data_IF_384171411364
#
_entry.id   IF_384171411364
#
_cell.length_a   1.000
_cell.length_b   1.000
_cell.length_c   1.000
_cell.angle_alpha   90.00
_cell.angle_beta   90.00
_cell.angle_gamma   90.00
#
_symmetry.space_group_name_H-M   'P 1'
#
loop_
_entity.id
_entity.type
_entity.pdbx_description
1 polymer ?
#
# COMPACT_ATOMS: atom_id res chain seq x y z
N UNK A 1 13.65 11.06 16.22
CA UNK A 1 13.21 10.35 16.78
C UNK A 1 12.61 9.11 15.24
N UNK A 2 13.28 7.87 15.43
CA UNK A 2 13.80 6.95 14.21
C UNK A 2 11.91 6.30 13.72
N UNK A 3 11.29 5.62 12.83
CA UNK A 3 10.31 4.82 12.18
C UNK A 3 8.51 5.53 12.67
N UNK A 4 8.18 5.97 11.59
CA UNK A 4 6.97 5.50 11.05
C UNK A 4 6.87 4.73 9.70
N UNK A 5 7.13 3.27 9.92
CA UNK A 5 7.17 2.60 8.74
C UNK A 5 6.31 2.96 7.78
N UNK A 6 6.55 3.24 6.58
CA UNK A 6 5.91 3.03 4.93
C UNK A 6 5.20 1.50 5.40
N UNK A 7 3.79 1.78 5.47
CA UNK A 7 3.11 0.37 5.16
C UNK A 7 3.26 -0.29 4.48
N UNK A 8 4.18 -1.51 5.22
CA UNK A 8 4.41 -2.52 4.32
C UNK A 8 3.72 -2.88 3.74
N UNK A 9 4.18 -3.44 2.52
CA UNK A 9 3.21 -4.72 1.27
C UNK A 9 2.65 -5.65 2.52
N UNK A 10 3.52 -6.00 3.57
CA UNK A 10 2.79 -7.06 4.64
C UNK A 10 1.70 -6.64 5.21
N UNK A 11 1.76 -5.21 5.60
CA UNK A 11 0.53 -4.14 6.38
C UNK A 11 -0.50 -4.51 5.32
N UNK A 12 -0.39 -3.98 4.23
CA UNK A 12 -1.49 -4.10 3.19
C UNK A 12 -1.79 -5.23 2.99
N UNK A 13 -1.27 -6.12 3.19
CA UNK A 13 -1.33 -7.92 2.56
C UNK A 13 -2.39 -8.43 3.64
N UNK A 14 -2.35 -8.31 4.79
CA UNK A 14 -3.08 -9.04 6.13
C UNK A 14 -4.57 -8.31 6.10
N UNK A 15 -4.58 -7.52 5.60
CA UNK A 15 -5.44 -5.79 6.30
C UNK A 15 -6.76 -5.95 5.27
N UNK A 16 -6.97 -6.99 3.92
CA UNK A 16 -8.02 -6.93 3.03
C UNK A 16 -9.13 -8.48 3.63
N UNK A 17 -8.64 -8.56 5.32
CA UNK A 17 -9.00 -10.09 5.32
C UNK A 17 -10.76 -10.59 6.17
N UNK A 18 -11.45 -9.41 5.86
CA UNK A 18 -13.06 -9.76 6.73
C UNK A 18 -13.71 -10.28 5.56
N UNK A 19 -14.51 -11.43 5.81
CA UNK A 19 -15.87 -11.69 5.93
C UNK A 19 -16.15 -13.09 5.70
N UNK A 20 -17.00 -14.28 6.03
CA UNK A 20 -17.89 -15.07 5.97
C UNK A 20 -18.20 -16.26 7.54
N UNK A 21 -19.44 -16.24 7.53
CA UNK A 21 -20.43 -17.19 8.68
C UNK A 21 -20.17 -17.01 9.99
N UNK A 22 -21.57 -16.74 10.15
CA UNK A 22 -21.96 -16.35 11.30
C UNK A 22 -21.99 -17.34 12.32
N UNK A 23 -21.46 -17.60 13.55
CA UNK A 23 -21.65 -18.32 14.89
C UNK A 23 -21.31 -17.37 16.03
N UNK A 24 -22.77 -17.81 17.07
CA UNK A 24 -22.61 -16.62 17.94
C UNK A 24 -21.70 -16.63 19.33
N UNK A 25 -21.12 -15.41 19.44
CA UNK A 25 -20.08 -15.34 20.67
C UNK A 25 -19.38 -14.29 20.71
N UNK A 26 -18.54 -13.76 21.66
CA UNK A 26 -17.74 -12.35 22.04
C UNK A 26 -15.76 -12.88 22.16
N UNK A 27 -15.04 -12.21 21.16
CA UNK A 27 -13.70 -12.00 22.10
C UNK A 27 -13.33 -11.14 23.20
N UNK A 28 -13.02 -11.26 24.08
CA UNK A 28 -12.48 -10.59 25.45
C UNK A 28 -11.05 -9.82 25.60
N UNK A 29 -11.14 -8.63 25.54
CA UNK A 29 -9.89 -8.17 25.58
C UNK A 29 -9.36 -7.52 26.85
N UNK A 30 -8.70 -7.63 27.90
CA UNK A 30 -8.38 -7.78 28.99
C UNK A 30 -7.04 -7.00 29.25
N UNK A 31 -7.36 -5.62 29.18
CA UNK A 31 -6.02 -4.22 30.07
C UNK A 31 -6.21 -4.42 31.24
N UNK A 32 -5.10 -4.52 31.93
CA UNK A 32 -4.37 -4.02 32.77
C UNK A 32 -4.71 -2.71 33.85
N UNK A 33 -5.06 -2.07 34.77
CA UNK A 33 -4.83 -0.93 35.25
C UNK A 33 -3.66 -0.42 35.09
N UNK A 34 -3.16 0.76 34.98
CA UNK A 34 -1.97 1.56 34.39
C UNK A 34 -2.18 2.97 35.34
N UNK A 35 -1.22 3.56 36.42
CA UNK A 35 -1.61 4.78 36.75
C UNK A 35 -1.00 5.94 36.36
N UNK A 36 0.13 5.65 35.39
CA UNK A 36 0.71 6.73 34.76
C UNK A 36 -0.08 7.46 33.51
N UNK A 37 -0.10 9.24 33.72
CA UNK A 37 -0.43 9.89 33.04
C UNK A 37 0.15 10.15 31.11
N UNK A 38 1.11 9.17 30.83
CA UNK A 38 1.68 8.97 30.09
C UNK A 38 0.87 8.22 28.81
N UNK A 39 0.49 7.19 28.86
CA UNK A 39 -0.19 6.25 27.93
C UNK A 39 -1.20 6.74 27.15
N UNK A 40 -1.36 6.93 25.96
CA UNK A 40 -2.39 7.08 25.12
C UNK A 40 -3.50 6.52 25.94
N UNK A 41 -5.08 7.52 26.53
CA UNK A 41 -5.95 6.75 26.87
C UNK A 41 -6.91 5.89 26.14
N UNK A 42 -6.60 5.63 25.25
CA UNK A 42 -7.19 4.64 23.86
C UNK A 42 -6.72 4.09 23.19
N UNK A 43 -6.51 2.42 23.31
CA UNK A 43 -6.77 1.85 22.54
C UNK A 43 -7.77 1.26 21.01
N UNK A 44 -7.46 1.89 19.53
CA UNK A 44 -8.77 1.18 18.76
C UNK A 44 -8.43 0.14 18.11
N UNK A 45 -9.37 -0.84 18.14
CA UNK A 45 -9.65 -1.81 17.41
C UNK A 45 -9.96 -1.29 16.18
N UNK A 46 -9.97 -2.31 15.44
CA UNK A 46 -9.92 -2.01 14.00
C UNK A 46 -10.53 -3.70 13.35
N UNK A 47 -11.83 -3.90 12.91
CA UNK A 47 -11.63 -4.79 11.65
C UNK A 47 -10.22 -4.83 10.90
N UNK A 48 -9.93 -5.88 10.38
CA UNK A 48 -8.73 -5.73 9.08
C UNK A 48 -9.38 -5.20 8.02
N UNK A 49 -10.98 -5.24 7.64
CA UNK A 49 -11.56 -4.24 6.77
C UNK A 49 -11.38 -2.28 6.92
N UNK A 50 -12.19 -2.23 8.41
CA UNK A 50 -12.23 -0.99 8.66
C UNK A 50 -11.00 -0.26 8.99
N UNK A 51 -10.01 -0.93 9.14
CA UNK A 51 -8.36 -0.18 9.36
C UNK A 51 -7.92 -0.21 7.93
N UNK A 52 -8.37 -0.44 6.84
CA UNK A 52 -8.02 -0.14 5.86
C UNK A 52 -8.93 1.05 5.30
N UNK A 53 -9.85 1.42 5.44
CA UNK A 53 -11.57 2.18 4.96
C UNK A 53 -11.02 3.34 5.94
N UNK A 54 -10.32 3.21 6.82
CA UNK A 54 -10.03 4.82 8.17
C UNK A 54 -10.09 6.30 7.60
N UNK A 55 -9.83 5.98 6.67
CA UNK A 55 -9.62 7.50 5.63
C UNK A 55 -10.47 7.84 3.87
N UNK A 56 -11.44 6.64 4.18
CA UNK A 56 -12.30 6.48 2.96
C UNK A 56 -13.53 6.40 4.01
N UNK A 57 -14.34 6.26 4.46
CA UNK A 57 -15.45 5.72 5.14
C UNK A 57 -15.65 6.32 6.01
N UNK A 58 -16.86 7.05 6.27
CA UNK A 58 -17.26 7.71 7.19
C UNK A 58 -17.19 6.97 8.29
N UNK A 59 -16.51 7.60 9.35
CA UNK A 59 -16.47 7.28 10.88
C UNK A 59 -17.94 6.22 11.72
N UNK A 60 -19.17 6.53 11.21
CA UNK A 60 -19.95 6.09 11.44
C UNK A 60 -20.44 4.67 10.93
N UNK A 61 -20.09 4.34 10.03
CA UNK A 61 -20.47 2.68 9.11
C UNK A 61 -18.83 1.76 9.54
N UNK A 62 -17.77 2.09 10.36
CA UNK A 62 -16.88 1.45 10.69
C UNK A 62 -17.22 0.72 12.13
N UNK A 63 -16.81 -0.33 12.17
CA UNK A 63 -17.10 -1.59 13.44
C UNK A 63 -15.25 -0.84 14.05
N UNK A 64 -15.49 0.04 14.70
CA UNK A 64 -14.08 0.93 15.59
C UNK A 64 -14.91 0.58 16.66
N UNK A 65 -13.31 0.30 17.78
CA UNK A 65 -13.68 0.09 19.48
C UNK A 65 -12.92 0.85 19.65
N UNK A 66 -13.20 2.24 20.73
CA UNK A 66 -12.00 2.85 21.63
C UNK A 66 -12.59 2.17 23.42
N UNK A 67 -11.06 1.51 23.67
CA UNK A 67 -10.59 1.03 24.59
C UNK A 67 -10.16 1.62 25.21
N UNK A 68 -10.74 2.25 27.39
CA UNK A 68 -9.66 2.27 28.09
C UNK A 68 -9.11 1.39 28.63
N UNK A 69 -8.20 2.09 28.84
CA UNK A 69 -6.85 1.23 29.76
C UNK A 69 -8.00 0.94 31.12
N UNK A 70 -7.73 -0.36 31.90
CA UNK A 70 -8.44 -0.97 33.08
C UNK A 70 -10.00 -1.48 32.76
N UNK A 71 -10.03 -1.96 32.06
CA UNK A 71 -11.58 -2.36 31.57
C UNK A 71 -11.54 -3.45 30.37
N UNK A 72 -12.01 -4.50 31.07
CA UNK A 72 -12.78 -5.59 30.50
C UNK A 72 -13.54 -5.61 29.32
N UNK A 73 -13.14 -5.78 27.86
CA UNK A 73 -14.34 -5.60 26.85
C UNK A 73 -14.33 -6.81 26.06
N UNK A 74 -15.82 -6.92 25.19
CA UNK A 74 -16.22 -7.79 24.95
C UNK A 74 -16.81 -7.64 23.30
N UNK A 75 -16.23 -8.37 22.75
CA UNK A 75 -16.03 -8.02 21.25
C UNK A 75 -16.94 -9.10 20.15
N UNK A 76 -18.28 -8.93 19.96
CA UNK A 76 -18.86 -9.69 19.08
C UNK A 76 -18.56 -9.45 17.51
N UNK A 77 -18.12 -10.39 17.33
CA UNK A 77 -17.03 -10.86 15.72
C UNK A 77 -18.02 -10.82 14.31
N UNK A 78 -19.72 -11.16 14.83
CA UNK A 78 -20.63 -11.38 13.94
C UNK A 78 -20.27 -12.61 12.77
N UNK A 79 -19.38 -13.54 13.14
CA UNK A 79 -18.96 -14.79 12.19
C UNK A 79 -17.31 -15.21 13.45
N UNK A 80 -17.36 -16.53 13.69
CA UNK A 80 -16.65 -17.68 14.39
C UNK A 80 -15.44 -17.18 14.62
N UNK A 81 -14.47 -16.91 13.10
CA UNK A 81 -13.03 -16.46 12.98
C UNK A 81 -13.60 -15.14 12.40
N UNK A 82 -12.37 -13.81 13.19
CA UNK A 82 -12.42 -12.98 12.62
C UNK A 82 -10.48 -12.63 12.52
N UNK A 83 -10.03 -11.89 11.78
CA UNK A 83 -8.88 -10.83 11.94
C UNK A 83 -8.83 -9.51 12.29
N UNK A 84 -8.10 -9.19 13.67
CA UNK A 84 -8.35 -7.29 14.68
C UNK A 84 -7.01 -7.67 14.13
N UNK A 85 -7.04 -5.74 14.08
CA UNK A 85 -5.99 -4.97 14.36
C UNK A 85 -5.82 -4.13 15.13
N UNK A 86 -4.90 -4.35 16.27
CA UNK A 86 -4.55 -3.23 17.17
C UNK A 86 -3.79 -1.98 16.87
N UNK A 87 -4.54 -0.99 16.42
CA UNK A 87 -3.85 0.57 15.96
C UNK A 87 -3.80 1.16 17.88
N UNK A 88 -2.46 1.21 18.33
CA UNK A 88 -2.12 2.27 19.07
C UNK A 88 -0.40 2.45 18.72
N UNK A 89 -0.37 4.17 18.57
CA UNK A 89 0.83 4.69 18.79
C UNK A 89 2.15 3.99 19.62
N UNK A 90 1.56 3.52 20.73
CA UNK A 90 2.19 3.17 21.50
C UNK A 90 2.27 1.30 21.60
N UNK A 91 1.11 0.88 20.46
CA UNK A 91 1.38 -0.69 20.48
C UNK A 91 2.78 -1.23 19.62
N UNK A 92 3.66 -1.91 20.53
CA UNK A 92 4.91 -2.72 20.44
C UNK A 92 4.98 -3.60 18.75
N UNK A 93 4.32 -4.74 19.12
CA UNK A 93 3.73 -5.62 18.41
C UNK A 93 3.43 -4.89 17.01
N UNK A 94 3.89 -5.46 15.96
CA UNK A 94 3.84 -4.98 14.75
C UNK A 94 2.00 -5.19 14.32
N UNK A 95 1.37 -3.77 13.42
CA UNK A 95 0.33 -3.82 13.48
C UNK A 95 -0.10 -4.69 12.23
N UNK A 96 -0.19 -6.06 12.73
CA UNK A 96 -0.33 -7.68 12.45
C UNK A 96 -1.92 -7.91 12.45
N UNK A 97 -2.77 -7.88 11.68
CA UNK A 97 -4.40 -9.11 12.14
C UNK A 97 -3.76 -10.15 12.85
N UNK A 98 -4.49 -9.98 13.69
CA UNK A 98 -4.30 -11.36 14.40
C UNK A 98 -5.67 -12.11 14.31
N UNK A 99 -5.56 -13.43 13.89
CA UNK A 99 -6.67 -14.73 13.60
C UNK A 99 -7.20 -14.70 14.88
N UNK A 100 -8.92 -14.13 15.89
CA UNK A 100 -9.30 -14.11 16.38
C UNK A 100 -11.13 -15.13 16.67
N UNK A 101 -11.30 -15.77 17.54
CA UNK A 101 -12.13 -16.42 17.47
C UNK A 101 -13.18 -16.08 18.54
N UNK A 102 -14.38 -16.61 18.33
CA UNK A 102 -15.36 -16.36 19.01
C UNK A 102 -14.96 -16.74 20.56
N UNK A 103 -15.43 -16.38 21.63
CA UNK A 103 -14.93 -16.64 23.25
C UNK A 103 -13.82 -16.44 23.53
N UNK A 104 -12.79 -16.29 22.70
CA UNK A 104 -11.15 -16.32 22.78
C UNK A 104 -10.96 -14.67 23.12
N UNK A 105 -9.84 -14.98 24.65
CA UNK A 105 -9.78 -13.73 25.67
C UNK A 105 -7.89 -13.51 24.76
N UNK A 106 -8.33 -11.78 24.78
CA UNK A 106 -6.80 -11.33 24.69
C UNK A 106 -6.20 -10.60 25.92
N UNK A 107 -4.81 -10.93 26.45
CA UNK A 107 -4.77 -10.16 27.35
C UNK A 107 -3.53 -9.12 26.59
N UNK A 108 -3.56 -7.72 27.06
CA UNK A 108 -2.73 -6.95 26.91
C UNK A 108 -1.65 -6.70 27.87
N UNK A 109 -0.38 -6.12 27.76
CA UNK A 109 0.37 -5.84 29.01
C UNK A 109 0.76 -3.92 28.24
N UNK A 110 1.06 -3.26 29.18
CA UNK A 110 1.30 -2.38 29.29
C UNK A 110 2.86 -2.16 29.89
N UNK A 111 3.79 -1.27 29.55
CA UNK A 111 5.44 -1.07 30.85
C UNK A 111 5.03 0.10 31.16
N UNK A 112 6.35 0.23 32.07
CA UNK A 112 6.24 1.24 32.65
C UNK A 112 6.60 2.96 31.82
N UNK A 113 7.13 2.33 30.34
CA UNK A 113 6.99 3.30 29.60
C UNK A 113 5.39 3.79 28.39
N UNK A 114 4.25 3.36 29.36
CA UNK A 114 2.87 3.14 28.48
C UNK A 114 2.80 2.76 27.02
N UNK A 115 4.29 1.83 27.05
CA UNK A 115 4.06 1.26 25.48
C UNK A 115 2.73 -0.26 26.08
N UNK A 116 2.42 -0.64 24.60
CA UNK A 116 1.01 -1.57 24.89
C UNK A 116 1.86 -2.64 23.75
N UNK A 117 1.61 -4.05 24.66
CA UNK A 117 2.33 -4.99 23.95
C UNK A 117 0.74 -6.74 24.09
N UNK A 118 1.15 -7.80 23.52
CA UNK A 118 0.55 -8.87 24.09
C UNK A 118 1.30 -9.30 25.01
N UNK A 119 0.47 -9.80 26.12
CA UNK A 119 0.52 -10.14 27.02
C UNK A 119 1.26 -11.51 27.28
N UNK A 120 2.56 -12.12 28.26
CA UNK A 120 2.24 -13.91 28.52
C UNK A 120 0.76 -14.52 28.61
N UNK A 121 0.97 -15.60 28.15
CA UNK A 121 -0.15 -16.34 28.12
C UNK A 121 -1.28 -16.33 27.39
N UNK A 122 -1.29 -15.94 26.12
CA UNK A 122 -1.98 -15.87 25.25
C UNK A 122 -3.01 -17.45 25.20
N UNK A 123 -3.85 -17.23 24.70
CA UNK A 123 -4.24 -18.94 23.73
C UNK A 123 -3.70 -19.37 22.88
N UNK A 124 -3.57 -20.59 22.91
CA UNK A 124 -2.70 -21.20 21.66
C UNK A 124 -2.92 -20.91 20.39
N UNK A 125 -4.19 -20.11 19.98
CA UNK A 125 -4.35 -20.00 18.74
C UNK A 125 -3.61 -18.43 18.49
N UNK A 126 -3.73 -17.66 19.35
CA UNK A 126 -2.58 -16.24 19.58
C UNK A 126 -1.10 -17.01 19.32
N UNK A 127 -0.90 -17.31 20.65
CA UNK A 127 0.90 -18.05 20.90
C UNK A 127 1.60 -18.54 19.63
N UNK A 128 0.70 -19.49 18.58
CA UNK A 128 0.81 -20.29 17.48
C UNK A 128 1.29 -19.16 16.50
N UNK A 129 0.24 -18.19 16.35
CA UNK A 129 0.61 -16.89 15.59
C UNK A 129 2.12 -16.24 15.88
N UNK A 130 2.07 -15.85 16.87
CA UNK A 130 3.44 -15.59 17.21
C UNK A 130 4.40 -15.69 16.91
N UNK A 131 4.77 -17.21 17.01
CA UNK A 131 5.75 -18.16 16.90
C UNK A 131 6.30 -17.78 15.35
N UNK A 132 5.62 -17.74 14.36
CA UNK A 132 5.42 -17.05 12.87
C UNK A 132 6.46 -15.70 12.89
N UNK A 133 6.65 -14.63 14.12
CA UNK A 133 7.28 -13.70 14.07
C UNK A 133 8.93 -14.40 13.90
N UNK A 134 9.73 -16.00 14.24
CA UNK A 134 10.26 -16.28 14.55
C UNK A 134 11.09 -16.84 12.92
N UNK A 135 10.25 -16.28 11.33
CA UNK A 135 10.39 -16.78 10.47
C UNK A 135 11.57 -16.17 10.10
N UNK A 136 12.48 -16.58 9.16
CA UNK A 136 13.66 -16.01 8.93
C UNK A 136 13.29 -14.88 7.47
N UNK A 137 13.93 -13.27 8.16
CA UNK A 137 14.04 -12.41 6.61
C UNK A 137 14.48 -12.95 5.44
N UNK A 138 13.99 -13.16 4.42
CA UNK A 138 14.65 -13.30 2.82
C UNK A 138 15.73 -12.13 2.62
N UNK A 139 16.99 -12.92 2.59
CA UNK A 139 18.09 -12.25 1.96
C UNK A 139 17.96 -11.11 1.05
N UNK A 140 18.93 -10.16 1.49
CA UNK A 140 18.77 -8.75 0.24
C UNK A 140 20.13 -8.93 -0.17
N UNK A 141 19.88 -9.24 -1.48
CA UNK A 141 21.26 -9.23 -2.40
C UNK A 141 21.87 -7.80 -2.22
N UNK A 142 23.28 -7.89 -1.96
CA UNK A 142 23.73 -6.47 -2.15
C UNK A 142 24.59 -6.06 -3.65
N UNK A 143 24.28 -6.98 -4.38
CA UNK A 143 25.15 -6.85 -5.92
C UNK A 143 23.83 -5.85 -6.27
N UNK A 144 24.84 -5.58 -7.52
CA UNK A 144 23.93 -4.42 -8.27
C UNK A 144 23.19 -5.26 -9.33
N UNK A 145 23.77 -6.61 -9.64
CA UNK A 145 23.30 -7.32 -10.65
C UNK A 145 23.13 -8.50 -10.03
N UNK A 146 22.32 -8.81 -9.76
CA UNK A 146 21.49 -10.64 -8.99
C UNK A 146 22.22 -11.69 -9.69
N UNK A 147 22.75 -12.72 -8.92
CA UNK A 147 23.54 -13.76 -9.58
C UNK A 147 22.92 -15.04 -9.26
N UNK A 148 23.15 -15.89 -10.15
CA UNK A 148 22.28 -17.14 -9.74
C UNK A 148 22.40 -17.47 -7.84
N UNK A 149 23.62 -17.87 -7.15
CA UNK A 149 23.56 -17.57 -5.80
C UNK A 149 22.35 -16.40 -5.28
N UNK A 150 22.47 -15.72 -5.94
CA UNK A 150 21.15 -14.45 -4.78
C UNK A 150 19.78 -15.59 -5.20
N UNK A 151 19.41 -15.94 -5.96
CA UNK A 151 18.51 -16.66 -6.74
C UNK A 151 18.24 -17.66 -5.83
N UNK A 152 19.15 -18.58 -5.68
CA UNK A 152 19.23 -20.24 -4.71
C UNK A 152 18.95 -19.48 -2.94
N UNK A 153 19.65 -18.89 -2.90
CA UNK A 153 19.34 -18.24 -1.40
C UNK A 153 18.04 -17.66 -0.81
N UNK A 154 17.18 -17.15 -1.82
CA UNK A 154 15.90 -16.85 -1.83
C UNK A 154 14.79 -18.44 -1.55
N UNK A 155 15.11 -19.36 -2.75
CA UNK A 155 14.44 -20.33 -2.47
C UNK A 155 15.08 -21.42 -1.14
N UNK A 156 16.44 -21.31 -0.97
CA UNK A 156 16.70 -21.80 0.37
C UNK A 156 15.65 -21.02 1.49
N UNK A 157 15.79 -19.45 1.91
CA UNK A 157 14.71 -19.03 2.59
C UNK A 157 13.50 -18.97 2.58
N UNK A 158 13.03 -19.42 1.30
CA UNK A 158 11.55 -19.93 1.35
C UNK A 158 11.46 -20.93 2.00
N UNK A 159 12.15 -22.44 1.33
CA UNK A 159 12.03 -23.64 1.89
C UNK A 159 12.47 -24.12 3.43
N UNK A 160 13.61 -22.92 3.68
CA UNK A 160 13.99 -23.14 5.69
C UNK A 160 12.20 -22.48 6.24
N UNK A 161 11.84 -21.67 5.51
CA UNK A 161 10.80 -20.72 6.33
C UNK A 161 9.11 -21.79 6.19
N UNK A 162 9.12 -22.59 5.38
CA UNK A 162 8.03 -23.05 4.61
C UNK A 162 8.25 -24.58 5.82
N UNK A 163 8.83 -24.92 5.90
CA UNK A 163 9.25 -25.95 6.93
C UNK A 163 9.34 -25.73 8.53
N UNK A 164 9.54 -24.83 8.78
CA UNK A 164 9.58 -23.59 10.01
C UNK A 164 8.73 -23.37 10.55
N UNK A 165 7.54 -23.18 9.73
CA UNK A 165 5.78 -23.13 9.48
C UNK A 165 5.37 -24.37 9.61
N UNK A 166 5.35 -25.39 9.07
CA UNK A 166 4.81 -26.76 9.17
C UNK A 166 5.49 -27.36 10.52
N UNK A 167 6.76 -27.49 10.88
CA UNK A 167 7.32 -27.75 12.26
C UNK A 167 6.34 -26.78 13.55
N UNK A 168 6.11 -25.51 13.40
CA UNK A 168 5.16 -24.63 14.40
C UNK A 168 3.69 -25.23 14.43
N UNK A 169 3.49 -25.36 13.13
CA UNK A 169 1.86 -25.81 13.01
C UNK A 169 1.52 -27.36 13.68
N UNK A 170 2.29 -28.01 13.74
CA UNK A 170 2.56 -29.22 14.05
C UNK A 170 2.71 -29.21 15.75
N UNK A 171 3.53 -28.15 16.28
CA UNK A 171 3.64 -28.19 17.60
C UNK A 171 2.37 -27.84 18.37
N UNK A 172 1.55 -27.43 17.71
CA UNK A 172 0.38 -26.79 17.75
C UNK A 172 -0.90 -28.05 17.63
N UNK A 173 -0.57 -28.70 17.11
CA UNK A 173 -1.48 -29.64 16.69
C UNK A 173 -2.43 -30.68 17.56
N UNK A 174 -2.10 -30.40 18.72
CA UNK A 174 -3.43 -31.27 19.67
C UNK A 174 -4.21 -30.15 20.19
N UNK A 175 -3.91 -28.66 19.83
CA UNK A 175 -4.12 -27.35 20.29
C UNK A 175 -5.23 -26.03 19.98
N UNK A 176 -5.34 -27.14 18.49
CA UNK A 176 -5.60 -26.05 17.38
C UNK A 176 -6.63 -27.28 16.65
N UNK A 177 -7.87 -26.53 16.39
CA UNK A 177 -8.92 -27.35 15.22
C UNK A 177 -7.85 -27.30 13.82
N UNK A 178 -8.54 -28.28 13.13
CA UNK A 178 -8.18 -28.17 11.95
C UNK A 178 -7.73 -27.52 10.96
N UNK A 179 -9.28 -26.61 11.04
CA UNK A 179 -9.50 -25.29 10.68
C UNK A 179 -8.52 -24.57 10.77
N UNK A 180 -8.14 -24.08 12.27
CA UNK A 180 -7.37 -23.27 12.97
C UNK A 180 -6.06 -23.40 11.80
N UNK A 181 -5.83 -24.56 11.66
CA UNK A 181 -4.34 -24.92 11.54
C UNK A 181 -4.08 -24.53 9.82
N UNK A 182 -5.07 -25.14 8.89
CA UNK A 182 -5.10 -24.50 7.33
C UNK A 182 -5.32 -23.14 7.65
N UNK A 183 -6.22 -22.76 8.09
CA UNK A 183 -6.14 -20.98 8.05
C UNK A 183 -4.83 -20.71 8.57
N UNK A 184 -4.07 -20.62 9.57
CA UNK A 184 -2.86 -20.21 9.73
C UNK A 184 -1.30 -20.61 8.61
N UNK A 185 -1.79 -21.90 8.17
CA UNK A 185 -0.87 -22.12 7.09
C UNK A 185 -1.22 -21.48 5.84
N UNK A 186 -2.76 -21.82 5.17
CA UNK A 186 -2.79 -20.79 4.54
C UNK A 186 -1.92 -19.15 4.11
N UNK A 187 -2.18 -18.85 5.33
CA UNK A 187 -1.70 -17.29 5.49
C UNK A 187 -0.74 -17.08 5.52
N UNK A 188 0.00 -17.75 6.14
CA UNK A 188 1.58 -18.08 6.42
C UNK A 188 2.43 -18.07 5.42
N UNK A 189 2.27 -19.70 4.97
CA UNK A 189 2.91 -19.72 2.94
C UNK A 189 2.47 -19.14 2.41
N UNK A 190 1.00 -17.85 1.68
CA UNK A 190 0.83 -17.03 0.94
C UNK A 190 1.88 -15.97 1.18
N UNK A 191 1.85 -15.25 2.59
CA UNK A 191 3.11 -14.09 2.76
C UNK A 191 4.22 -14.64 2.45
N UNK A 192 4.89 -16.14 2.66
CA UNK A 192 6.15 -16.72 2.42
C UNK A 192 6.44 -16.11 0.79
N UNK A 193 5.67 -17.00 0.15
CA UNK A 193 5.60 -16.85 -1.37
C UNK A 193 5.50 -15.36 -1.84
N UNK A 194 4.95 -14.56 -1.29
CA UNK A 194 4.66 -13.18 -1.57
C UNK A 194 5.88 -12.25 -1.00
N UNK A 195 6.31 -12.78 -0.17
CA UNK A 195 7.79 -12.18 0.70
C UNK A 195 8.77 -12.34 -0.97
N UNK A 196 9.14 -13.94 -1.65
CA UNK A 196 9.95 -14.23 -2.59
C UNK A 196 9.48 -13.24 -3.77
N UNK A 197 8.28 -13.48 -4.06
CA UNK A 197 8.02 -13.19 -5.53
C UNK A 197 8.23 -11.49 -5.25
N UNK A 198 7.97 -10.35 -4.33
CA UNK A 198 8.68 -8.87 -4.08
C UNK A 198 10.27 -8.60 -4.44
N UNK A 199 10.83 -10.06 -4.27
CA UNK A 199 12.68 -9.93 -4.74
C UNK A 199 12.44 -10.78 -5.85
N UNK A 200 11.85 -11.49 -6.69
CA UNK A 200 11.71 -11.87 -7.57
C UNK A 200 11.75 -10.89 -9.05
N UNK A 201 10.64 -10.22 -8.88
CA UNK A 201 10.47 -9.44 -9.53
C UNK A 201 11.44 -7.76 -9.50
N UNK A 202 12.04 -7.81 -8.86
CA UNK A 202 13.02 -7.15 -8.50
C UNK A 202 14.56 -7.08 -8.75
N UNK A 203 14.92 -8.12 -9.62
CA UNK A 203 15.59 -9.08 -10.37
C UNK A 203 16.10 -8.51 -11.34
N UNK A 204 17.39 -7.79 -11.16
CA UNK A 204 18.01 -7.14 -12.44
C UNK A 204 19.61 -7.76 -12.57
N UNK A 205 19.50 -8.36 -13.55
CA UNK A 205 20.78 -9.07 -14.49
C UNK A 205 20.43 -9.36 -15.89
N UNK A 206 21.39 -10.42 -16.17
CA UNK A 206 21.22 -11.45 -17.61
C UNK A 206 20.09 -11.91 -18.11
N UNK A 207 19.97 -11.87 -18.88
CA UNK A 207 19.03 -12.69 -19.60
C UNK A 207 18.64 -13.99 -18.70
N UNK A 208 19.96 -15.00 -19.12
CA UNK A 208 20.12 -16.22 -18.34
C UNK A 208 19.83 -16.55 -17.21
N UNK A 209 20.00 -14.97 -16.10
CA UNK A 209 19.75 -15.40 -14.88
C UNK A 209 18.37 -15.03 -14.46
N UNK A 210 17.41 -13.97 -15.29
CA UNK A 210 16.41 -13.65 -15.66
C UNK A 210 15.43 -14.65 -16.01
N UNK A 211 15.71 -15.86 -16.80
CA UNK A 211 15.53 -17.15 -17.54
C UNK A 211 15.27 -17.97 -16.24
N UNK A 212 16.63 -18.06 -15.57
CA UNK A 212 16.28 -18.82 -14.34
C UNK A 212 15.20 -18.55 -13.55
N UNK A 213 15.43 -17.31 -12.62
CA UNK A 213 14.29 -16.76 -11.96
C UNK A 213 12.74 -17.71 -12.04
N UNK A 214 12.87 -16.61 -13.44
CA UNK A 214 11.51 -17.32 -13.86
C UNK A 214 11.11 -18.64 -13.90
N UNK A 215 11.99 -19.71 -14.53
CA UNK A 215 11.62 -21.15 -14.53
C UNK A 215 11.32 -21.01 -12.54
N UNK A 216 12.31 -20.73 -11.82
CA UNK A 216 12.25 -21.16 -10.41
C UNK A 216 10.66 -20.10 -9.74
N UNK A 217 10.23 -19.11 -10.54
CA UNK A 217 9.04 -18.09 -10.22
C UNK A 217 8.17 -19.77 -10.45
N UNK A 218 7.84 -19.58 -12.08
CA UNK A 218 7.10 -20.88 -12.52
C UNK A 218 6.90 -22.07 -11.75
N UNK A 219 7.24 -22.76 -11.25
CA UNK A 219 7.85 -24.18 -10.42
C UNK A 219 6.75 -23.66 -8.82
N UNK A 220 7.77 -22.44 -8.37
CA UNK A 220 7.11 -21.99 -6.97
C UNK A 220 5.33 -21.79 -7.22
N UNK A 221 5.06 -21.10 -8.71
CA UNK A 221 3.75 -20.90 -8.76
C UNK A 221 2.84 -22.21 -9.00
N UNK A 222 3.27 -23.23 -9.58
CA UNK A 222 2.74 -24.72 -9.26
C UNK A 222 2.88 -25.35 -7.99
N UNK A 223 3.67 -25.18 -7.16
CA UNK A 223 4.08 -26.20 -5.71
C UNK A 223 3.37 -24.82 -4.44
N UNK A 224 2.65 -23.85 -4.98
CA UNK A 224 2.60 -23.35 -3.99
C UNK A 224 0.82 -23.96 -3.64
N UNK A 225 1.16 -23.95 -2.21
CA UNK A 225 -0.14 -24.29 -1.41
C UNK A 225 -1.27 -23.06 -1.71
N UNK A 226 -1.00 -21.81 -1.55
CA UNK A 226 -1.57 -20.97 -1.85
C UNK A 226 -2.58 -20.99 -3.03
N UNK A 227 -2.46 -21.85 -4.36
CA UNK A 227 -3.16 -22.32 -5.48
C UNK A 227 -4.49 -22.95 -5.04
N UNK A 228 -3.68 -24.02 -3.88
CA UNK A 228 -4.74 -25.06 -3.66
C UNK A 228 -5.93 -24.77 -2.85
N UNK A 229 -5.80 -23.69 -1.62
CA UNK A 229 -6.90 -23.26 -1.14
C UNK A 229 -7.81 -21.97 -2.04
N UNK A 230 -7.72 -22.09 -3.26
CA UNK A 230 -8.59 -21.19 -3.98
C UNK A 230 -10.19 -22.12 -3.63
N UNK A 231 -10.25 -22.93 -3.25
CA UNK A 231 -12.02 -23.81 -3.42
C UNK A 231 -12.56 -23.91 -1.83
N UNK A 232 -10.61 -23.50 -1.00
CA UNK A 232 -11.48 -24.17 0.48
C UNK A 232 -10.92 -22.79 1.56
N UNK A 233 -10.48 -21.31 0.86
CA UNK A 233 -10.02 -20.60 2.02
C UNK A 233 -11.30 -19.93 1.87
N UNK A 234 -11.31 -19.96 3.66
CA UNK A 234 -11.83 -18.81 4.32
C UNK A 234 -11.25 -17.14 3.90
N UNK A 235 -10.61 -17.05 3.22
CA UNK A 235 -10.09 -15.78 2.91
C UNK A 235 -9.56 -15.61 1.69
N UNK A 236 -10.57 -14.82 0.90
CA UNK A 236 -10.68 -14.64 -0.80
C UNK A 236 -9.89 -13.59 -1.25
N UNK A 237 -9.27 -12.31 -0.31
CA UNK A 237 -8.18 -11.78 -0.20
C UNK A 237 -7.23 -11.94 -0.36
N UNK A 238 -6.52 -12.56 0.48
CA UNK A 238 -5.51 -12.92 0.41
C UNK A 238 -4.41 -13.85 -0.75
N UNK A 239 -5.40 -14.80 -1.22
CA UNK A 239 -5.75 -15.32 -2.40
C UNK A 239 -5.50 -14.88 -3.52
N UNK A 240 -6.81 -13.48 -3.47
CA UNK A 240 -6.55 -12.30 -4.90
C UNK A 240 -5.50 -11.92 -4.47
N UNK A 241 -5.15 -11.30 -3.21
CA UNK A 241 -3.38 -10.54 -3.69
C UNK A 241 -2.26 -11.34 -4.34
N UNK A 242 -1.99 -12.57 -3.78
CA UNK A 242 -1.17 -13.76 -3.90
C UNK A 242 -1.28 -13.86 -5.99
N UNK A 243 -2.70 -14.31 -6.44
CA UNK A 243 -2.71 -14.01 -7.64
C UNK A 243 -2.48 -12.56 -8.29
N UNK A 244 -2.98 -11.74 -7.97
CA UNK A 244 -2.56 -10.26 -8.28
C UNK A 244 -0.85 -10.34 -8.22
N UNK A 245 -0.23 -10.83 -7.49
CA UNK A 245 1.25 -10.22 -7.43
C UNK A 245 1.94 -11.36 -8.42
N UNK A 246 1.55 -12.76 -8.37
CA UNK A 246 1.87 -14.08 -9.39
C UNK A 246 1.70 -13.19 -10.85
N UNK A 247 0.77 -12.72 -11.20
CA UNK A 247 0.51 -12.29 -12.79
C UNK A 247 1.11 -11.57 -12.88
N UNK A 248 1.28 -10.21 -11.85
CA UNK A 248 2.24 -9.14 -11.72
C UNK A 248 3.53 -9.57 -12.47
N UNK A 249 4.41 -10.54 -11.67
CA UNK A 249 5.71 -10.95 -11.53
C UNK A 249 5.64 -11.42 -13.11
N UNK A 250 4.97 -12.58 -13.52
CA UNK A 250 4.67 -13.62 -14.73
C UNK A 250 5.02 -12.72 -15.76
N UNK A 251 4.50 -11.14 -15.52
CA UNK A 251 4.18 -9.94 -17.07
C UNK A 251 5.23 -9.47 -17.06
N UNK A 252 6.33 -9.05 -15.44
CA UNK A 252 7.60 -8.82 -15.71
C UNK A 252 8.55 -9.83 -16.10
N UNK A 253 8.40 -10.86 -16.14
CA UNK A 253 9.16 -11.66 -16.34
C UNK A 253 9.45 -11.76 -18.19
N UNK A 254 8.08 -11.76 -18.11
CA UNK A 254 8.24 -11.99 -19.44
C UNK A 254 8.44 -10.82 -20.67
N UNK A 255 8.32 -9.21 -19.67
CA UNK A 255 8.98 -8.38 -20.48
C UNK A 255 10.09 -8.28 -20.69
N UNK A 256 10.87 -8.95 -19.13
CA UNK A 256 12.46 -8.68 -19.36
C UNK A 256 13.18 -9.50 -20.62
N UNK A 257 12.23 -10.64 -20.49
CA UNK A 257 12.73 -12.20 -21.58
C UNK A 257 12.63 -12.00 -23.19
N UNK A 258 11.05 -11.35 -23.11
CA UNK A 258 10.29 -11.63 -24.23
C UNK A 258 10.36 -10.19 -25.14
N UNK A 259 10.52 -9.07 -24.28
CA UNK A 259 10.17 -7.52 -24.76
C UNK A 259 8.94 -7.46 -24.61
N UNK A 260 7.92 -8.29 -23.89
CA UNK A 260 6.57 -8.19 -23.62
C UNK A 260 5.88 -7.23 -23.46
N UNK A 261 5.59 -6.01 -23.39
CA UNK A 261 5.05 -4.69 -23.11
C UNK A 261 4.32 -5.26 -22.11
N UNK A 262 4.23 -4.36 -20.92
CA UNK A 262 3.32 -4.64 -19.70
C UNK A 262 2.06 -3.81 -20.51
N UNK A 263 1.02 -4.75 -20.45
CA UNK A 263 -0.42 -3.84 -20.85
C UNK A 263 -1.42 -4.49 -19.45
N UNK A 264 -2.04 -3.39 -18.83
CA UNK A 264 -2.61 -3.32 -18.21
C UNK A 264 -3.59 -4.08 -18.13
N UNK A 265 -4.59 -3.92 -19.28
CA UNK A 265 -5.80 -4.39 -20.14
C UNK A 265 -5.63 -5.52 -20.01
N UNK A 266 -4.44 -6.51 -20.01
CA UNK A 266 -4.10 -7.70 -20.01
C UNK A 266 -3.79 -8.55 -18.46
N UNK A 267 -3.48 -8.36 -17.39
CA UNK A 267 -3.41 -8.28 -16.42
C UNK A 267 -5.19 -7.82 -15.96
N UNK A 268 -5.12 -6.90 -15.81
CA UNK A 268 -6.78 -6.93 -15.55
C UNK A 268 -7.40 -8.23 -15.62
N UNK A 269 -7.57 -8.46 -17.23
CA UNK A 269 -8.80 -9.65 -17.72
C UNK A 269 -8.31 -11.05 -17.22
N UNK A 270 -6.86 -11.01 -17.09
CA UNK A 270 -6.47 -12.67 -16.48
C UNK A 270 -6.76 -12.57 -15.26
N UNK A 271 -6.62 -11.50 -14.17
CA UNK A 271 -6.60 -11.49 -13.10
C UNK A 271 -8.67 -11.50 -13.07
N UNK A 272 -9.18 -10.92 -13.33
CA UNK A 272 -11.06 -11.31 -13.37
C UNK A 272 -11.26 -12.33 -14.17
N UNK A 273 -10.45 -13.30 -15.54
CA UNK A 273 -10.86 -14.59 -15.52
C UNK A 273 -10.59 -15.45 -14.41
N UNK A 274 -9.24 -15.71 -14.16
CA UNK A 274 -8.85 -16.49 -13.00
C UNK A 274 -9.16 -16.57 -11.79
N UNK A 275 -9.82 -15.44 -11.03
CA UNK A 275 -10.53 -14.93 -9.69
C UNK A 275 -11.86 -14.70 -9.91
N UNK A 276 -12.79 -15.37 -8.68
CA UNK A 276 -14.35 -14.93 -8.23
C UNK A 276 -14.72 -14.41 -7.57
N UNK A 277 -16.21 -13.97 -7.12
CA UNK A 277 -17.00 -13.23 -6.24
C UNK A 277 -15.88 -12.31 -5.59
N UNK A 278 -15.46 -12.38 -4.12
CA UNK A 278 -15.26 -10.95 -3.57
C UNK A 278 -13.27 -11.30 -3.87
N UNK A 279 -12.71 -12.71 -4.15
CA UNK A 279 -11.36 -12.85 -4.50
C UNK A 279 -11.32 -11.83 -5.58
N UNK A 280 -11.94 -11.92 -6.59
CA UNK A 280 -12.03 -10.98 -8.37
C UNK A 280 -11.55 -9.63 -7.64
N UNK A 281 -12.45 -9.35 -7.02
CA UNK A 281 -13.47 -7.91 -6.63
C UNK A 281 -11.95 -7.28 -6.05
N UNK A 282 -11.19 -7.69 -5.22
CA UNK A 282 -10.46 -7.24 -4.44
C UNK A 282 -9.21 -7.72 -5.36
N UNK A 283 -8.75 -8.53 -6.18
CA UNK A 283 -7.69 -8.74 -6.46
C UNK A 283 -7.88 -7.40 -7.98
N UNK A 284 -8.62 -7.31 -7.99
CA UNK A 284 -8.88 -6.06 -9.74
C UNK A 284 -8.92 -4.52 -9.02
N UNK A 285 -9.54 -4.49 -7.66
CA UNK A 285 -9.13 -3.43 -6.67
C UNK A 285 -7.62 -3.02 -6.33
N UNK A 286 -6.87 -4.16 -6.65
CA UNK A 286 -5.21 -3.92 -6.03
C UNK A 286 -4.57 -3.73 -7.00
N UNK A 287 -4.76 -4.19 -8.03
CA UNK A 287 -4.58 -4.01 -9.76
C UNK A 287 -4.70 -2.82 -9.94
N UNK A 288 -6.24 -2.26 -9.77
CA UNK A 288 -5.98 -0.82 -10.25
C UNK A 288 -5.04 0.63 -9.09
N UNK A 289 -5.10 -0.15 -8.13
CA UNK A 289 -4.68 1.09 -6.94
C UNK A 289 -2.92 0.82 -7.25
N UNK A 290 -2.58 0.23 -7.85
CA UNK A 290 -0.82 0.34 -7.92
C UNK A 290 -0.82 0.70 -9.23
N UNK A 291 -1.28 0.42 -10.08
CA UNK A 291 -1.51 1.10 -11.64
C UNK A 291 -1.89 2.57 -11.55
N UNK A 292 -2.76 3.09 -11.13
CA UNK A 292 -3.61 4.23 -10.94
C UNK A 292 -2.65 5.25 -10.66
N UNK A 293 -1.55 5.12 -9.76
CA UNK A 293 -0.27 6.12 -10.11
C UNK A 293 1.05 6.82 -10.93
N UNK A 294 0.66 5.90 -12.02
CA UNK A 294 1.55 5.78 -13.34
C UNK A 294 0.51 6.70 -14.37
N UNK A 295 0.88 7.52 -14.94
CA UNK A 295 0.16 8.40 -16.01
C UNK A 295 -0.38 7.65 -17.10
N UNK A 296 -0.08 6.68 -17.64
CA UNK A 296 -0.82 5.73 -18.57
C UNK A 296 -1.41 5.07 -17.97
N UNK A 297 -2.28 5.02 -17.03
CA UNK A 297 -3.43 4.11 -16.56
C UNK A 297 -5.00 4.45 -17.31
N UNK A 298 -5.25 3.53 -17.66
CA UNK A 298 -6.68 3.71 -18.43
C UNK A 298 -7.97 4.11 -17.18
N UNK A 299 -8.22 5.27 -17.17
CA UNK A 299 -9.04 5.59 -15.90
C UNK A 299 -10.67 5.13 -16.42
N UNK A 300 -11.18 4.72 -17.25
CA UNK A 300 -11.72 3.94 -17.99
C UNK A 300 -12.01 2.78 -17.24
N UNK A 301 -10.98 2.28 -16.53
CA UNK A 301 -11.16 0.95 -16.06
C UNK A 301 -11.63 0.91 -14.29
N UNK A 302 -12.08 2.22 -13.99
CA UNK A 302 -12.60 2.03 -12.44
C UNK A 302 -13.92 2.34 -13.15
N UNK A 303 -14.91 2.09 -14.03
CA UNK A 303 -15.79 1.96 -14.20
C UNK A 303 -16.28 1.09 -14.56
N UNK A 304 -15.30 0.42 -15.68
CA UNK A 304 -15.60 -0.93 -15.75
C UNK A 304 -15.38 -1.73 -14.58
N UNK A 305 -14.67 -1.79 -13.67
CA UNK A 305 -14.67 -2.42 -12.25
C UNK A 305 -15.84 -2.36 -11.29
N UNK A 306 -15.97 -1.23 -11.61
CA UNK A 306 -17.90 -1.11 -10.52
C UNK A 306 -19.04 -1.84 -11.29
N UNK A 307 -19.08 -2.10 -12.61
CA UNK A 307 -19.82 -3.23 -13.13
C UNK A 307 -19.86 -4.42 -12.90
N UNK A 308 -18.94 -5.04 -12.69
CA UNK A 308 -19.08 -6.17 -11.80
C UNK A 308 -18.39 -6.70 -10.26
N UNK A 309 -18.37 -5.03 -9.54
CA UNK A 309 -17.71 -5.50 -8.29
C UNK A 309 -18.47 -5.59 -7.58
N UNK A 310 -18.85 -6.76 -6.38
CA UNK A 310 -20.28 -6.81 -5.12
C UNK A 310 -19.89 -6.15 -3.98
N UNK A 311 -18.04 -6.69 -3.88
CA UNK A 311 -17.56 -6.51 -2.31
C UNK A 311 -17.34 -4.70 -2.51
N UNK A 312 -18.02 -4.54 -0.97
CA UNK A 312 -18.59 -3.28 -0.81
C UNK A 312 -17.25 -2.31 -0.77
N UNK A 313 -16.42 -3.51 0.10
CA UNK A 313 -14.85 -1.90 0.39
C UNK A 313 -13.90 -1.83 -0.90
N UNK A 314 -13.97 -2.86 -1.90
CA UNK A 314 -13.30 -2.62 -3.14
C UNK A 314 -14.51 -1.68 -4.22
N UNK A 315 -15.69 -2.09 -3.88
CA UNK A 315 -16.64 -0.86 -4.65
C UNK A 315 -16.37 0.68 -4.00
N UNK A 316 -15.88 1.08 -3.13
CA UNK A 316 -15.71 2.26 -1.69
C UNK A 316 -14.36 2.63 -2.66
N UNK A 317 -13.39 1.69 -2.32
CA UNK A 317 -12.03 2.52 -2.82
C UNK A 317 -12.09 2.58 -4.09
N UNK A 318 -12.71 1.73 -5.31
CA UNK A 318 -12.68 2.11 -6.37
C UNK A 318 -13.48 3.82 -6.94
N UNK A 319 -14.60 3.64 -6.45
CA UNK A 319 -15.46 4.73 -6.11
C UNK A 319 -14.52 5.71 -5.69
N UNK A 320 -13.86 6.20 -4.36
CA UNK A 320 -12.88 7.06 -3.86
C UNK A 320 -11.95 7.62 -4.50
N UNK A 321 -11.37 6.34 -5.71
CA UNK A 321 -10.25 6.92 -6.60
C UNK A 321 -10.88 7.43 -7.47
N UNK A 322 -12.03 7.29 -8.33
CA UNK A 322 -12.95 8.20 -9.39
C UNK A 322 -12.95 9.31 -8.72
N UNK A 323 -13.63 9.52 -7.74
CA UNK A 323 -13.84 11.24 -7.20
C UNK A 323 -12.56 11.59 -7.09
N UNK A 324 -11.80 11.45 -6.50
CA UNK A 324 -10.79 12.01 -6.11
C UNK A 324 -9.54 12.76 -7.70
N UNK A 325 -10.33 12.08 -8.67
CA UNK A 325 -9.82 12.07 -10.13
C UNK A 325 -10.82 12.79 -11.39
N UNK A 326 -11.71 13.12 -10.67
CA UNK A 326 -12.74 13.94 -11.67
C UNK A 326 -12.62 14.97 -11.80
N UNK A 327 -12.69 14.91 -13.12
CA UNK A 327 -12.33 16.18 -14.36
C UNK A 327 -13.20 17.12 -14.20
N UNK A 328 -12.39 18.42 -13.95
CA UNK A 328 -13.77 19.71 -13.76
C UNK A 328 -13.97 20.11 -12.46
N UNK A 329 -13.55 19.59 -11.48
CA UNK A 329 -13.45 19.78 -9.53
C UNK A 329 -12.87 20.51 -9.80
N UNK A 330 -13.61 21.79 -8.66
CA UNK A 330 -12.80 22.46 -8.15
C UNK A 330 -11.43 21.61 -7.34
N UNK A 331 -10.17 21.97 -7.74
CA UNK A 331 -9.00 20.99 -6.63
C UNK A 331 -9.06 21.17 -5.31
N UNK A 332 -9.16 20.47 -4.32
CA UNK A 332 -8.59 20.13 -2.86
C UNK A 332 -8.27 21.61 -2.24
N UNK A 333 -8.79 22.10 -1.26
CA UNK A 333 -7.99 23.46 -0.83
C UNK A 333 -6.65 23.04 0.14
N UNK A 334 -5.41 23.93 0.02
CA UNK A 334 -4.17 23.71 0.56
C UNK A 334 -3.32 24.81 0.55
N UNK A 335 -2.52 24.47 1.79
CA UNK A 335 -1.61 25.83 2.05
C UNK A 335 -0.35 25.33 2.64
N UNK A 336 0.69 25.32 1.68
CA UNK A 336 2.31 25.02 1.58
C UNK A 336 3.05 26.36 1.85
N UNK A 337 3.83 25.79 2.46
CA UNK A 337 4.92 26.74 2.77
C UNK A 337 6.16 27.16 1.69
N UNK A 338 6.51 28.26 1.14
CA UNK A 338 7.43 28.65 0.42
C UNK A 338 8.50 28.87 1.07
N UNK A 339 9.84 28.74 0.33
CA UNK A 339 11.54 29.28 0.83
C UNK A 339 11.44 30.44 1.89
N UNK A 340 10.28 31.61 2.07
CA UNK A 340 10.41 32.39 2.67
C UNK A 340 9.70 32.57 3.66
N UNK A 341 8.57 31.22 4.16
CA UNK A 341 8.01 31.02 5.27
C UNK A 341 6.62 31.40 5.10
N UNK A 342 5.79 31.86 4.10
CA UNK A 342 4.68 32.22 3.23
C UNK A 342 3.58 30.69 2.99
N UNK A 343 2.64 31.09 3.22
CA UNK A 343 1.45 29.75 3.15
C UNK A 343 1.22 30.14 1.56
N UNK A 344 1.52 29.55 0.26
CA UNK A 344 0.77 29.71 -0.75
C UNK A 344 -0.58 28.54 -0.99
N UNK A 345 -1.75 28.85 -1.07
CA UNK A 345 -2.96 28.65 -1.41
C UNK A 345 -3.51 28.83 -3.03
N UNK A 346 -4.59 28.39 -3.26
CA UNK A 346 -5.43 28.64 -4.43
C UNK A 346 -5.43 29.78 -5.15
N UNK A 347 -5.93 30.75 -4.05
CA UNK A 347 -5.74 32.15 -4.46
C UNK A 347 -4.61 32.82 -5.17
N UNK A 348 -3.35 32.46 -4.68
CA UNK A 348 -2.10 32.97 -5.07
C UNK A 348 -1.68 32.28 -6.94
N UNK A 349 -2.83 31.37 -7.02
CA UNK A 349 -2.31 30.65 -8.77
C UNK A 349 -3.90 31.35 -9.61
N UNK A 350 -4.60 31.57 -9.09
CA UNK A 350 -5.72 32.42 -9.44
C UNK A 350 -5.35 33.13 -10.93
N UNK A 351 -6.28 32.43 -12.07
CA UNK A 351 -5.97 32.69 -13.45
C UNK A 351 -4.50 32.34 -14.42
N UNK A 352 -3.84 31.60 -13.91
CA UNK A 352 -2.59 30.52 -14.22
C UNK A 352 -2.89 29.44 -14.12
N UNK A 353 -2.58 28.34 -15.49
CA UNK A 353 -2.52 26.96 -15.65
C UNK A 353 -1.27 26.64 -14.57
N UNK A 354 -2.12 25.72 -13.86
CA UNK A 354 -1.07 25.39 -12.86
C UNK A 354 -0.49 23.75 -13.02
N UNK A 355 0.77 23.53 -13.03
CA UNK A 355 1.63 22.24 -13.44
C UNK A 355 2.37 22.11 -12.37
N UNK A 356 1.59 20.94 -11.44
CA UNK A 356 2.06 20.91 -9.69
C UNK A 356 2.56 19.27 -10.03
N UNK A 357 4.02 19.09 -9.20
CA UNK A 357 4.97 18.20 -9.23
C UNK A 357 5.07 17.78 -7.92
N UNK A 358 5.12 16.71 -7.18
CA UNK A 358 4.96 15.90 -6.05
C UNK A 358 6.38 15.41 -5.96
N UNK A 359 7.53 15.75 -5.03
CA UNK A 359 8.33 14.52 -5.01
C UNK A 359 9.19 14.97 -3.33
N UNK A 360 10.22 13.81 -3.19
CA UNK A 360 11.14 13.63 -2.37
C UNK A 360 12.16 13.39 -2.59
N UNK A 361 13.53 14.12 -1.23
CA UNK A 361 14.36 13.78 -1.23
C UNK A 361 15.22 12.23 -1.56
N UNK A 362 15.91 11.67 -2.52
CA UNK A 362 16.22 10.59 -2.51
C UNK A 362 14.82 9.44 -3.50
N UNK A 363 14.52 10.06 -4.30
CA UNK A 363 13.46 9.76 -5.12
C UNK A 363 13.87 9.41 -6.70
N UNK A 364 14.50 8.44 -6.81
CA UNK A 364 15.34 8.77 -8.03
C UNK A 364 13.78 8.56 -9.16
N UNK A 365 13.20 8.74 -9.23
CA UNK A 365 11.55 8.97 -10.11
C UNK A 365 11.66 10.20 -10.62
N UNK A 366 11.43 11.09 -9.44
CA UNK A 366 11.42 12.19 -8.65
C UNK A 366 12.70 12.86 -9.56
N UNK A 367 14.16 12.25 -9.30
CA UNK A 367 15.14 13.15 -10.51
C UNK A 367 15.02 12.83 -11.74
N UNK A 368 14.42 11.65 -12.17
CA UNK A 368 14.02 11.45 -13.74
C UNK A 368 13.09 13.09 -13.91
N UNK A 369 12.39 12.53 -13.34
CA UNK A 369 11.22 13.42 -13.49
C UNK A 369 11.69 14.70 -13.76
N UNK A 370 12.44 15.62 -12.74
CA UNK A 370 13.15 16.71 -12.48
C UNK A 370 13.91 17.13 -13.77
N UNK A 371 14.76 16.39 -14.05
CA UNK A 371 15.62 16.60 -15.64
C UNK A 371 14.37 16.65 -17.01
N UNK A 372 13.46 15.78 -16.90
CA UNK A 372 12.66 15.69 -18.38
C UNK A 372 11.65 16.87 -18.25
N UNK A 373 11.63 17.68 -17.25
CA UNK A 373 10.85 18.96 -16.84
C UNK A 373 11.11 19.96 -17.40
N UNK A 374 12.34 19.81 -17.54
CA UNK A 374 13.49 21.14 -18.05
C UNK A 374 13.07 22.06 -19.36
N UNK A 375 12.98 21.05 -20.32
CA UNK A 375 12.46 21.96 -21.30
C UNK A 375 11.14 22.28 -21.28
N UNK A 376 10.33 22.12 -20.52
CA UNK A 376 8.86 22.20 -20.77
C UNK A 376 8.64 23.74 -19.13
N UNK A 377 9.51 23.84 -18.72
CA UNK A 377 9.63 24.75 -17.82
C UNK A 377 10.24 25.99 -18.41
N UNK A 378 11.30 26.11 -18.92
CA UNK A 378 11.88 26.90 -19.68
C UNK A 378 11.12 27.21 -20.86
N UNK A 379 9.79 26.32 -21.67
CA UNK A 379 9.30 26.78 -22.20
C UNK A 379 8.25 28.16 -21.65
N UNK A 380 7.41 27.63 -20.80
CA UNK A 380 6.51 28.05 -20.03
C UNK A 380 6.42 29.38 -18.90
N UNK A 381 7.93 28.97 -18.41
CA UNK A 381 7.80 29.87 -17.37
C UNK A 381 7.91 31.60 -17.01
N UNK A 382 7.93 32.20 -18.38
CA UNK A 382 7.83 33.21 -18.27
C UNK A 382 6.16 33.58 -18.84
N UNK A 383 5.54 32.67 -18.89
CA UNK A 383 3.98 32.99 -19.22
C UNK A 383 2.64 32.83 -18.27
N UNK A 384 1.62 31.94 -18.89
CA UNK A 384 0.73 32.17 -17.97
C UNK A 384 0.62 30.55 -17.01
N UNK A 385 1.66 30.09 -17.14
CA UNK A 385 1.66 29.04 -16.32
C UNK A 385 2.64 28.93 -15.02
N UNK A 386 1.96 28.31 -14.03
CA UNK A 386 3.39 28.20 -12.85
C UNK A 386 3.34 26.73 -12.81
N UNK A 387 4.74 26.64 -12.56
CA UNK A 387 5.21 25.28 -12.10
C UNK A 387 5.36 25.38 -10.28
N UNK A 388 4.14 24.34 -9.85
CA UNK A 388 4.53 24.21 -8.19
C UNK A 388 5.21 23.32 -7.94
N UNK A 389 6.26 23.58 -7.17
CA UNK A 389 7.39 21.89 -6.81
C UNK A 389 6.82 21.98 -5.80
N UNK A 390 5.83 20.49 -5.17
CA UNK A 390 5.65 20.42 -3.84
C UNK A 390 6.48 19.34 -3.18
N UNK A 391 7.17 20.03 -2.06
CA UNK A 391 8.41 18.49 -1.53
C UNK A 391 7.06 18.01 -0.53
N UNK A 392 7.12 16.87 -0.08
CA UNK A 392 7.03 15.86 0.75
C UNK A 392 7.59 15.25 1.90
N UNK A 393 8.55 15.89 2.00
CA UNK A 393 9.54 15.68 3.20
C UNK A 393 9.16 15.96 4.64
N UNK A 394 9.23 15.49 5.50
CA UNK A 394 8.54 16.17 6.94
C UNK A 394 9.81 16.83 7.54
N UNK A 395 10.31 17.28 7.07
CA UNK A 395 11.94 18.25 7.65
C UNK A 395 12.16 19.36 6.79
N UNK A 396 11.94 20.55 6.78
CA UNK A 396 12.32 22.14 6.07
C UNK A 396 13.72 21.69 5.73
N UNK A 397 15.03 21.38 6.51
CA UNK A 397 15.63 21.37 6.17
C UNK A 397 16.53 20.15 4.86
N UNK A 398 15.80 19.36 5.04
CA UNK A 398 15.97 18.04 3.51
C UNK A 398 15.67 19.12 2.96
N UNK A 399 14.13 19.51 2.36
CA UNK A 399 13.60 20.00 1.15
C UNK A 399 14.31 21.12 0.80
N UNK A 400 15.25 22.23 1.67
CA UNK A 400 15.88 22.81 1.05
C UNK A 400 17.38 22.75 0.47
N UNK A 401 17.86 21.35 0.75
CA UNK A 401 18.55 21.01 0.74
C UNK A 401 18.11 19.79 -0.86
N UNK A 402 17.58 19.80 -1.06
CA UNK A 402 16.61 19.13 -1.83
C UNK A 402 16.57 20.36 -3.22
N UNK A 403 16.22 21.46 -2.74
CA UNK A 403 15.85 22.45 -3.85
C UNK A 403 17.71 22.88 -4.49
N UNK A 404 18.82 22.80 -3.34
CA UNK A 404 20.05 23.54 -3.79
C UNK A 404 20.50 22.54 -4.63
N UNK A 405 20.16 21.41 -4.94
CA UNK A 405 20.82 20.39 -5.81
C UNK A 405 20.34 20.69 -7.24
N UNK A 406 19.14 21.10 -7.59
CA UNK A 406 18.60 21.55 -8.75
C UNK A 406 18.18 19.78 -9.55
N UNK A 407 18.15 19.35 -8.39
CA UNK A 407 18.01 17.78 -9.45
C UNK A 407 16.35 17.49 -9.70
N UNK A 408 15.97 18.12 -8.52
CA UNK A 408 14.63 17.55 -8.56
C UNK A 408 13.30 18.57 -8.64
N UNK A 409 13.88 19.95 -8.92
CA UNK A 409 12.81 20.88 -9.28
C UNK A 409 14.04 22.08 -9.85
N UNK A 410 13.14 23.11 -10.61
CA UNK A 410 13.81 24.04 -11.36
C UNK A 410 13.89 25.61 -10.40
N UNK A 411 14.52 26.16 -10.65
CA UNK A 411 14.90 27.78 -10.34
C UNK A 411 13.90 28.47 -10.62
N UNK A 412 12.95 28.34 -11.99
CA UNK A 412 11.56 28.94 -12.08
C UNK A 412 10.50 28.32 -11.75
N UNK A 413 10.27 26.88 -10.61
CA UNK A 413 9.63 26.88 -10.19
C UNK A 413 9.00 27.67 -8.74
N UNK A 414 7.76 27.27 -8.46
CA UNK A 414 7.06 27.89 -6.93
C UNK A 414 7.50 27.03 -6.19
N UNK A 415 8.49 27.00 -5.64
CA UNK A 415 9.40 25.91 -4.57
C UNK A 415 8.39 26.11 -3.03
N UNK A 416 8.08 25.25 -2.84
CA UNK A 416 6.86 24.93 -1.99
C UNK A 416 6.96 23.66 -1.19
N UNK A 417 6.86 23.16 0.29
CA UNK A 417 6.48 22.21 0.71
C UNK A 417 5.46 21.86 2.20
N UNK A 418 5.08 20.45 1.95
CA UNK A 418 3.69 20.23 3.20
C UNK A 418 4.05 20.55 4.41
N UNK A 419 4.46 21.56 5.14
CA UNK A 419 4.72 21.95 6.51
C UNK A 419 5.10 20.93 7.43
N UNK A 420 5.97 20.34 7.08
CA UNK A 420 6.35 18.85 8.00
C UNK A 420 5.05 17.72 8.03
N UNK A 421 4.17 17.64 7.00
CA UNK A 421 3.07 16.97 7.30
C UNK A 421 3.12 15.72 6.21
N UNK A 422 4.08 16.32 5.06
CA UNK A 422 4.85 15.18 4.23
C UNK A 422 3.61 14.43 3.50
N UNK A 423 3.48 13.04 2.97
CA UNK A 423 2.42 12.75 2.27
C UNK A 423 1.36 12.58 3.48
N UNK A 424 1.25 12.86 4.40
CA UNK A 424 -0.16 12.78 5.42
C UNK A 424 -0.79 14.45 5.63
N UNK A 425 -0.27 15.25 4.51
CA UNK A 425 -1.11 16.38 3.97
C UNK A 425 -1.92 16.37 3.19
N UNK A 426 -3.23 16.60 3.89
CA UNK A 426 -4.67 16.49 3.79
C UNK A 426 -5.34 16.87 2.08
N UNK A 427 -4.60 17.52 1.78
CA UNK A 427 -4.09 17.77 0.32
C UNK A 427 -3.89 16.37 -0.61
N UNK A 428 -2.60 16.10 -0.35
CA UNK A 428 -2.43 14.39 -0.76
C UNK A 428 -3.23 13.31 -0.16
N UNK A 429 -3.69 13.60 0.61
CA UNK A 429 -4.96 11.99 0.94
C UNK A 429 -6.18 12.33 0.45
N UNK A 430 -6.41 13.64 -0.27
CA UNK A 430 -7.72 13.67 -0.98
C UNK A 430 -7.59 13.03 -2.01
N UNK A 431 -6.26 13.40 -2.98
CA UNK A 431 -5.93 12.57 -4.44
C UNK A 431 -5.14 11.15 -3.71
N UNK A 432 -5.44 10.91 -3.21
CA UNK A 432 -4.77 9.46 -2.61
C UNK A 432 -3.70 8.65 -3.25
N UNK A 433 -2.79 10.12 -3.31
CA UNK A 433 -1.46 9.61 -3.86
C UNK A 433 -0.55 8.47 -2.80
N UNK A 434 -0.21 7.19 -3.20
CA UNK A 434 0.71 6.51 -2.24
C UNK A 434 2.00 6.63 -2.52
N UNK A 435 2.43 6.94 -4.33
CA UNK A 435 3.65 7.05 -4.62
C UNK A 435 4.14 8.32 -5.12
N UNK A 436 5.22 8.58 -5.36
CA UNK A 436 6.12 9.70 -6.00
C UNK A 436 6.73 9.48 -7.11
N UNK A 437 7.02 10.28 -8.27
CA UNK A 437 6.47 11.09 -8.49
C UNK A 437 4.92 11.43 -9.05
N UNK A 438 4.39 12.61 -8.55
CA UNK A 438 2.98 12.86 -9.05
C UNK A 438 3.05 14.06 -9.38
N UNK A 439 2.42 13.63 -11.23
CA UNK A 439 2.37 15.29 -11.92
C UNK A 439 0.78 15.96 -11.80
N UNK A 440 0.51 16.96 -11.41
CA UNK A 440 -1.05 16.90 -11.30
C UNK A 440 -1.22 18.36 -12.79
N UNK A 441 -2.42 18.06 -13.55
CA UNK A 441 -2.56 20.26 -13.93
C UNK A 441 -4.13 20.49 -13.73
N UNK A 442 -4.04 21.49 -12.93
CA UNK A 442 -4.79 22.50 -12.43
C UNK A 442 -5.07 23.71 -14.37
N UNK A 443 -6.61 24.03 -14.73
CA UNK A 443 -6.65 25.05 -15.35
C UNK A 443 -6.65 26.47 -14.82
N UNK A 444 -6.99 27.45 -15.35
CA UNK A 444 -6.74 28.67 -15.08
C UNK A 444 -7.78 29.39 -14.08
N UNK A 445 -9.08 28.29 -13.78
CA UNK A 445 -10.25 28.19 -12.76
C UNK A 445 -10.05 27.59 -11.62
N UNK A 446 -8.76 26.91 -11.42
CA UNK A 446 -8.17 26.34 -10.32
C UNK A 446 -8.98 25.00 -10.87
N UNK A 447 -9.76 24.25 -11.82
CA UNK A 447 -10.68 22.93 -11.93
C UNK A 447 -9.36 22.23 -12.34
N UNK A 448 -9.39 20.84 -11.59
CA UNK A 448 -9.10 19.47 -12.01
C UNK A 448 -8.50 19.34 -13.58
N UNK A 449 -7.27 19.29 -13.77
CA UNK A 449 -7.60 18.50 -15.34
C UNK A 449 -7.02 16.98 -15.28
N UNK A 450 -6.08 16.89 -15.00
CA UNK A 450 -5.71 15.64 -14.51
C UNK A 450 -4.85 15.50 -13.50
N UNK A 451 -4.85 14.36 -12.58
CA UNK A 451 -4.27 14.11 -11.20
C UNK A 451 -3.07 13.31 -11.67
N UNK A 452 -2.98 12.72 -12.82
CA UNK A 452 -1.94 12.11 -13.47
C UNK A 452 -1.40 12.49 -14.80
N UNK A 453 -0.43 14.08 -15.21
CA UNK A 453 -0.54 14.37 -16.26
C UNK A 453 0.81 13.84 -16.96
N UNK A 454 0.87 13.04 -18.42
CA UNK A 454 1.66 12.80 -19.14
C UNK A 454 3.67 13.35 -18.57
N UNK A 455 4.27 12.01 -18.19
CA UNK A 455 5.53 12.12 -17.85
C UNK A 455 6.43 12.70 -18.89
N UNK A 456 7.02 13.52 -19.03
CA UNK A 456 8.08 13.75 -20.48
C UNK A 456 8.93 13.11 -20.89
N UNK A 457 8.90 11.59 -20.50
CA UNK A 457 10.42 10.86 -20.98
C UNK A 457 10.29 10.41 -22.31
N UNK A 458 11.15 11.32 -22.85
CA UNK A 458 11.42 11.48 -24.60
C UNK A 458 10.39 12.48 -25.01
N UNK A 459 10.65 12.79 -26.25
CA UNK A 459 10.08 13.83 -27.01
C UNK A 459 8.68 13.67 -27.77
N UNK A 460 8.22 12.61 -28.12
CA UNK A 460 6.60 12.24 -27.68
C UNK A 460 6.31 12.95 -26.92
N UNK A 461 6.30 12.15 -25.41
CA UNK A 461 5.51 12.14 -24.54
C UNK A 461 5.67 14.01 -23.92
N UNK A 462 6.79 14.45 -24.15
CA UNK A 462 7.17 15.96 -24.04
C UNK A 462 6.21 17.05 -24.61
N UNK A 463 6.30 16.52 -26.14
CA UNK A 463 5.10 16.93 -26.71
C UNK A 463 3.79 16.99 -26.45
N UNK A 464 3.61 15.99 -26.08
CA UNK A 464 1.46 15.71 -25.52
C UNK A 464 1.73 16.77 -24.18
N UNK A 465 2.68 16.70 -23.43
CA UNK A 465 2.39 17.49 -22.47
C UNK A 465 2.53 18.95 -22.66
N UNK A 466 3.27 19.40 -23.23
CA UNK A 466 3.24 20.77 -24.28
C UNK A 466 1.95 20.82 -24.35
N UNK A 467 1.34 20.49 -25.63
CA UNK A 467 0.26 20.80 -25.97
C UNK A 467 -0.67 20.64 -25.46
N UNK A 468 -1.24 19.67 -23.95
CA UNK A 468 -1.75 20.13 -23.22
C UNK A 468 -1.44 21.47 -22.08
N UNK A 469 -0.68 21.78 -22.34
CA UNK A 469 -0.59 22.89 -21.84
C UNK A 469 -0.75 24.22 -22.70
N UNK A 470 -0.92 24.21 -23.81
CA UNK A 470 -0.95 25.29 -24.62
C UNK A 470 -2.25 25.31 -25.13
N UNK A 471 -3.04 24.34 -24.53
CA UNK A 471 -4.44 24.09 -25.02
C UNK A 471 -5.17 24.84 -24.22
N UNK A 472 -4.83 24.37 -22.70
CA UNK A 472 -5.20 25.42 -21.49
C UNK A 472 -5.16 26.72 -21.47
N UNK A 473 -3.99 27.20 -22.26
CA UNK A 473 -3.77 28.49 -22.57
C UNK A 473 -4.38 29.44 -23.61
N UNK A 474 -5.28 28.68 -24.83
CA UNK A 474 -6.03 29.08 -25.77
C UNK A 474 -7.12 29.55 -24.78
#
# INVERSE_FOLDING_TARGET
MRTRRNLNIYTCMLILLASVTVAKGQVKFVIPQFTSTQASDSIILYTAHDYLTRGIEEPSNKKVWKLSIGNKFSLDLGQEYSFLVIQNERFTNRNRPLLVKNGLEIYLSIDSTGRISLAKGQSKLVECQLKFEQLSKYPRSKNIKSTKNDVDNLLDARNYNRSRMDSILSAYALYLSEAEREMLRGNCAAGIDLALFSFLGHINSDNDIIAYAYNMFQQIVQDSIGTHYEEKSFFPALIGYYNFVREVNDLKFKRSLYGQKFIFKDLYNQIKAKTIGVVRDRAVTECILKEIQYDQFPIDYLDSALVFMKDSVSRMMILAQKESRAIGKRIYPFAFEDVKGRNIGLDDLKGKVVVIDFWFNGCLGCAKLGEAMEDVIEKFHAGNVIFLSVNVDKKRNNWIKGINTGIYTSPYSLNVYTNGLGKNHPFLLNYKYRSFPQLMIVDRHGKLVTTNATRPFGDERREELITTIENLLK
#
